data_IF_273735924161
#
_entry.id   IF_273735924161
#
_cell.length_a   1.000
_cell.length_b   1.000
_cell.length_c   1.000
_cell.angle_alpha   90.00
_cell.angle_beta   90.00
_cell.angle_gamma   90.00
#
_symmetry.space_group_name_H-M   'P 1'
#
loop_
_entity.id
_entity.type
_entity.pdbx_description
1 polymer ?
#
# COMPACT_ATOMS: atom_id res chain seq x y z
N UNK A 1 49.04 8.60 -6.34
CA UNK A 1 48.78 8.46 -4.21
C UNK A 1 48.90 10.16 -4.66
N UNK A 2 48.07 10.90 -3.35
CA UNK A 2 48.06 11.89 -2.86
C UNK A 2 48.79 12.63 -1.27
N UNK A 3 49.39 13.18 -1.86
CA UNK A 3 50.52 14.02 -0.95
C UNK A 3 50.29 15.48 -0.93
N UNK A 4 50.24 15.95 0.50
CA UNK A 4 50.78 17.03 1.07
C UNK A 4 51.67 18.28 0.17
N UNK A 5 51.54 19.65 0.73
CA UNK A 5 52.53 20.04 -0.06
C UNK A 5 53.80 20.18 1.08
N UNK A 6 53.89 19.78 2.17
CA UNK A 6 55.12 19.07 2.65
C UNK A 6 55.62 17.69 1.98
N UNK A 7 54.70 16.77 1.06
CA UNK A 7 55.59 15.80 0.48
C UNK A 7 55.42 14.88 1.58
N UNK A 8 54.29 14.55 2.89
CA UNK A 8 53.96 13.44 3.12
C UNK A 8 52.66 12.76 2.81
N UNK A 9 52.57 11.85 2.87
CA UNK A 9 51.38 11.26 2.02
C UNK A 9 50.06 10.69 3.03
N UNK A 10 49.10 11.53 2.25
CA UNK A 10 47.81 11.77 2.89
C UNK A 10 47.04 9.98 3.32
N UNK A 11 46.56 9.72 4.25
CA UNK A 11 45.59 8.47 4.72
C UNK A 11 44.62 8.25 3.31
N UNK A 12 44.17 7.10 2.97
CA UNK A 12 43.33 6.67 1.91
C UNK A 12 41.95 6.98 2.59
N UNK A 13 41.65 7.25 4.03
CA UNK A 13 40.73 7.21 4.77
C UNK A 13 40.73 8.85 4.98
N UNK A 14 41.68 9.89 4.69
CA UNK A 14 41.17 10.93 4.73
C UNK A 14 39.88 11.68 3.92
N UNK A 15 38.98 12.34 4.81
CA UNK A 15 37.64 12.46 4.12
C UNK A 15 38.20 13.51 3.32
N UNK A 16 37.23 13.65 1.79
CA UNK A 16 37.55 14.62 1.15
C UNK A 16 37.15 16.72 0.85
N UNK A 17 36.41 16.43 2.16
CA UNK A 17 36.61 17.92 2.48
C UNK A 17 37.56 18.62 2.97
N UNK A 18 38.26 17.45 4.21
CA UNK A 18 39.72 18.21 4.62
C UNK A 18 40.57 18.20 3.64
N UNK A 19 40.86 17.19 2.18
CA UNK A 19 41.80 17.29 1.39
C UNK A 19 41.45 18.76 0.66
N UNK A 20 40.43 18.80 0.44
CA UNK A 20 40.17 20.51 -0.01
C UNK A 20 40.25 21.71 0.72
N UNK A 21 40.80 21.41 1.78
CA UNK A 21 41.07 22.66 2.54
C UNK A 21 42.52 23.21 2.21
N UNK A 22 43.65 22.58 1.44
CA UNK A 22 44.36 22.98 1.53
C UNK A 22 44.89 22.36 -0.25
N UNK A 23 45.86 22.72 -0.98
CA UNK A 23 46.01 22.27 -2.16
C UNK A 23 47.30 21.02 -2.04
N UNK A 24 46.88 20.44 -2.80
CA UNK A 24 47.73 18.55 -2.46
C UNK A 24 48.11 18.47 -4.30
N UNK A 25 49.37 17.74 -3.78
CA UNK A 25 49.90 17.12 -5.11
C UNK A 25 49.61 15.44 -5.56
N UNK A 26 48.58 15.83 -6.58
CA UNK A 26 48.19 14.10 -7.41
C UNK A 26 49.54 13.61 -7.73
N UNK A 27 49.69 12.17 -7.61
CA UNK A 27 50.81 11.70 -8.66
C UNK A 27 49.87 10.63 -9.37
N UNK A 28 50.07 10.44 -10.55
CA UNK A 28 49.40 9.30 -11.41
C UNK A 28 50.76 8.99 -12.10
N UNK A 29 50.95 7.58 -11.92
CA UNK A 29 51.73 6.50 -12.80
C UNK A 29 53.17 7.40 -12.36
N UNK A 30 53.62 7.97 -13.32
CA UNK A 30 54.87 8.59 -13.03
C UNK A 30 55.20 10.19 -13.59
N UNK A 31 53.90 10.72 -13.27
CA UNK A 31 53.19 12.13 -13.19
C UNK A 31 52.74 13.06 -12.27
N UNK A 32 53.64 13.84 -11.93
CA UNK A 32 53.14 14.77 -10.47
C UNK A 32 52.44 15.96 -10.61
N UNK A 33 51.04 16.13 -10.33
CA UNK A 33 49.92 17.08 -10.31
C UNK A 33 49.62 17.93 -9.55
N UNK A 34 50.17 19.44 -9.21
CA UNK A 34 49.83 20.53 -8.14
C UNK A 34 48.51 20.99 -8.32
N UNK A 35 47.75 20.43 -7.75
CA UNK A 35 45.81 20.67 -7.46
C UNK A 35 45.71 21.81 -6.57
N UNK A 36 45.52 23.06 -7.35
CA UNK A 36 45.21 23.97 -6.76
C UNK A 36 43.75 24.19 -6.19
N UNK A 37 43.34 24.18 -4.78
CA UNK A 37 41.94 24.41 -4.99
C UNK A 37 41.40 25.49 -5.16
N UNK A 38 40.56 25.91 -6.09
CA UNK A 38 39.74 27.19 -5.89
C UNK A 38 39.22 27.48 -4.27
N UNK A 39 39.86 28.81 -3.73
CA UNK A 39 39.04 29.00 -2.37
C UNK A 39 37.82 29.31 -2.66
N UNK A 40 37.04 28.30 -2.78
CA UNK A 40 35.24 28.75 -2.54
C UNK A 40 34.75 29.05 -1.08
N UNK A 41 35.18 30.38 -1.11
CA UNK A 41 34.54 31.58 -0.10
C UNK A 41 33.90 30.41 1.14
N UNK A 42 34.95 30.67 1.97
CA UNK A 42 34.52 29.79 3.66
C UNK A 42 33.35 30.70 4.07
N UNK A 43 31.95 30.78 4.45
CA UNK A 43 30.80 31.54 5.09
C UNK A 43 32.03 32.11 6.19
N UNK A 44 31.71 33.74 6.09
CA UNK A 44 32.39 34.54 7.22
C UNK A 44 32.75 33.94 8.97
N UNK A 45 33.89 33.56 9.36
CA UNK A 45 34.21 32.78 10.33
C UNK A 45 33.20 33.13 11.68
N UNK A 46 32.36 34.10 11.89
CA UNK A 46 31.52 34.42 12.41
C UNK A 46 30.26 33.43 12.27
N UNK A 47 29.97 32.96 11.38
CA UNK A 47 28.86 32.07 11.17
C UNK A 47 28.88 30.84 11.28
N UNK A 48 30.20 30.35 10.66
CA UNK A 48 30.59 28.67 11.70
C UNK A 48 30.64 28.45 12.72
N UNK A 49 31.41 29.83 14.02
CA UNK A 49 31.80 29.68 14.96
C UNK A 49 30.02 29.65 15.46
N UNK A 50 29.18 30.22 15.60
CA UNK A 50 27.85 30.47 15.93
C UNK A 50 26.98 28.93 15.70
N UNK A 51 27.56 28.69 14.09
CA UNK A 51 26.95 27.40 13.65
C UNK A 51 27.24 26.00 14.47
N UNK A 52 28.40 25.99 15.22
CA UNK A 52 29.18 24.71 15.65
C UNK A 52 28.69 25.07 17.10
N UNK A 53 28.35 26.33 17.67
CA UNK A 53 28.19 26.59 19.18
C UNK A 53 26.69 25.93 19.30
N UNK A 54 25.63 26.41 18.13
CA UNK A 54 24.35 25.98 18.25
C UNK A 54 24.97 24.34 18.03
N UNK A 55 25.34 23.88 17.00
CA UNK A 55 25.32 22.37 17.40
C UNK A 55 25.43 21.47 18.21
N UNK A 56 27.07 22.33 19.21
CA UNK A 56 27.52 21.66 20.47
C UNK A 56 25.82 22.19 21.62
N UNK A 57 25.05 23.02 21.79
CA UNK A 57 23.94 23.16 22.88
C UNK A 57 22.94 22.22 21.95
N UNK A 58 22.69 22.07 20.73
CA UNK A 58 22.19 21.04 20.26
C UNK A 58 22.22 19.91 20.26
N UNK A 59 23.51 19.35 20.95
CA UNK A 59 24.07 17.74 21.33
C UNK A 59 23.83 17.40 22.61
N UNK A 60 24.52 18.85 23.22
CA UNK A 60 24.21 18.95 24.91
C UNK A 60 22.32 18.80 25.35
N UNK A 61 21.71 19.20 24.56
CA UNK A 61 20.40 19.24 24.67
C UNK A 61 20.05 17.90 24.32
N UNK A 62 20.07 17.27 23.65
CA UNK A 62 20.28 16.17 23.07
C UNK A 62 20.65 14.80 23.83
N UNK A 63 21.69 15.34 24.45
CA UNK A 63 22.15 14.13 25.88
C UNK A 63 21.89 14.58 26.71
N UNK A 64 21.33 15.74 27.44
CA UNK A 64 20.44 16.21 28.43
C UNK A 64 18.86 15.37 28.34
N UNK A 65 18.46 15.70 27.10
CA UNK A 65 17.23 15.41 27.42
C UNK A 65 17.28 14.32 26.68
N UNK A 66 17.12 12.59 27.05
CA UNK A 66 17.32 11.32 26.90
C UNK A 66 16.49 10.98 25.82
N UNK A 67 17.02 11.82 24.77
CA UNK A 67 15.83 11.48 23.52
C UNK A 67 15.78 10.15 22.96
N UNK A 68 16.92 9.12 23.20
CA UNK A 68 16.37 7.53 23.00
C UNK A 68 15.49 7.03 23.99
N UNK A 69 15.18 7.15 25.38
CA UNK A 69 14.61 6.28 25.89
C UNK A 69 13.23 7.04 25.27
N UNK A 70 13.23 8.21 25.41
CA UNK A 70 11.82 8.51 25.03
C UNK A 70 11.26 7.86 23.73
N UNK A 71 12.21 8.01 23.06
CA UNK A 71 12.08 7.20 21.28
C UNK A 71 11.37 5.71 21.56
N UNK A 72 12.15 5.50 22.23
CA UNK A 72 12.01 3.50 23.07
C UNK A 72 10.52 3.62 23.35
N UNK A 73 9.98 4.63 24.33
CA UNK A 73 9.07 4.52 25.07
C UNK A 73 7.88 4.92 24.55
N UNK A 74 8.14 5.79 23.06
CA UNK A 74 7.07 6.20 21.99
C UNK A 74 7.28 4.94 21.19
N UNK A 75 7.77 3.97 20.47
CA UNK A 75 7.93 3.00 20.00
C UNK A 75 7.21 2.00 20.51
N UNK A 76 7.50 1.59 22.22
CA UNK A 76 6.73 0.33 23.05
C UNK A 76 5.06 0.68 22.81
N UNK A 77 5.18 2.40 23.17
CA UNK A 77 3.43 2.75 23.04
C UNK A 77 2.97 2.52 22.32
N UNK A 78 3.27 2.87 21.09
CA UNK A 78 2.59 2.81 19.40
C UNK A 78 2.24 1.37 19.17
N UNK A 79 3.54 0.54 19.03
CA UNK A 79 3.29 -1.07 18.78
C UNK A 79 1.97 -1.63 20.62
N UNK A 80 2.10 -1.19 21.49
CA UNK A 80 1.41 -1.72 22.20
C UNK A 80 -0.35 -0.98 21.22
N UNK A 81 -0.85 -0.03 21.12
CA UNK A 81 -1.93 0.47 20.35
C UNK A 81 -2.24 -0.02 19.25
N UNK A 82 -1.06 -0.30 18.50
CA UNK A 82 -1.15 -1.32 16.98
C UNK A 82 -1.77 -2.56 17.67
N UNK A 83 -1.06 -3.36 18.57
CA UNK A 83 -1.39 -4.71 19.30
C UNK A 83 -2.93 -4.75 19.28
N UNK A 84 -3.47 -3.62 20.83
CA UNK A 84 -4.54 -3.45 20.54
C UNK A 84 -5.88 -3.67 19.51
N UNK A 85 -5.57 -2.32 18.93
CA UNK A 85 -6.33 -2.70 17.64
C UNK A 85 -6.31 -3.47 16.62
N UNK A 86 -5.34 -3.87 16.49
CA UNK A 86 -5.26 -5.38 16.04
C UNK A 86 -6.14 -6.47 16.56
N UNK A 87 -5.99 -6.19 17.31
CA UNK A 87 -6.71 -7.41 18.74
C UNK A 87 -8.61 -6.85 18.46
N UNK A 88 -8.98 -5.34 18.32
CA UNK A 88 -10.14 -5.20 17.86
C UNK A 88 -10.82 -5.68 16.64
N UNK A 89 -9.99 -5.42 15.87
CA UNK A 89 -10.00 -5.14 14.58
C UNK A 89 -10.16 -6.95 14.16
N UNK A 90 -9.93 -7.67 14.12
CA UNK A 90 -9.67 -9.11 14.35
C UNK A 90 -11.10 -10.00 14.20
N UNK A 91 -11.98 -9.92 15.40
CA UNK A 91 -14.04 -9.87 15.16
C UNK A 91 -14.56 -9.77 14.20
N UNK A 92 -14.21 -8.35 13.69
CA UNK A 92 -14.56 -7.35 12.76
C UNK A 92 -14.32 -8.22 11.26
N UNK A 93 -12.74 -8.88 11.15
CA UNK A 93 -12.80 -9.45 10.09
C UNK A 93 -12.99 -10.67 9.47
N UNK A 94 -13.38 -11.99 10.76
CA UNK A 94 -13.91 -12.78 11.29
C UNK A 94 -15.55 -12.68 10.62
N UNK A 95 -16.02 -11.76 10.62
CA UNK A 95 -17.49 -11.47 10.51
C UNK A 95 -17.51 -10.91 8.85
N UNK A 96 -16.72 -10.27 8.50
CA UNK A 96 -16.61 -10.07 6.99
C UNK A 96 -16.11 -11.08 5.72
N UNK A 97 -14.85 -11.87 6.80
CA UNK A 97 -14.53 -12.81 5.75
C UNK A 97 -15.89 -14.10 5.63
N UNK A 98 -16.99 -14.62 6.65
CA UNK A 98 -17.75 -15.19 6.89
C UNK A 98 -19.03 -14.41 6.22
N UNK A 99 -19.20 -13.64 5.46
CA UNK A 99 -20.15 -12.55 5.11
C UNK A 99 -19.78 -13.17 3.23
N UNK A 100 -18.78 -13.20 3.07
CA UNK A 100 -17.89 -13.19 1.74
C UNK A 100 -18.34 -14.75 1.49
N UNK A 101 -17.53 -15.40 2.17
CA UNK A 101 -18.49 -17.18 2.02
C UNK A 101 -19.45 -16.95 1.71
N UNK A 102 -20.29 -16.73 2.53
CA UNK A 102 -21.48 -16.65 1.91
C UNK A 102 -22.63 -16.04 0.98
N UNK A 103 -21.78 -14.65 0.37
CA UNK A 103 -22.14 -14.76 -0.78
C UNK A 103 -21.53 -15.12 -1.77
N UNK A 104 -20.31 -15.42 -1.83
CA UNK A 104 -19.37 -16.43 -2.89
C UNK A 104 -19.94 -17.87 -2.95
N UNK A 105 -20.66 -18.10 -2.34
CA UNK A 105 -21.56 -19.51 -2.57
C UNK A 105 -22.63 -19.50 -3.24
N UNK A 106 -23.49 -19.00 -2.34
CA UNK A 106 -24.85 -18.23 -3.39
C UNK A 106 -24.36 -17.58 -4.45
N UNK A 107 -23.38 -17.21 -5.01
CA UNK A 107 -23.12 -16.63 -6.51
C UNK A 107 -22.87 -17.95 -7.02
N UNK A 108 -21.74 -18.94 -6.66
CA UNK A 108 -21.52 -20.42 -7.18
C UNK A 108 -23.22 -21.38 -7.02
N UNK A 109 -23.95 -20.99 -6.06
CA UNK A 109 -25.24 -21.99 -6.46
C UNK A 109 -26.15 -21.74 -7.70
N UNK A 110 -26.25 -20.08 -7.48
CA UNK A 110 -27.03 -19.50 -9.10
C UNK A 110 -26.16 -19.85 -10.42
N UNK A 111 -25.19 -19.87 -10.56
CA UNK A 111 -24.22 -20.33 -11.45
C UNK A 111 -24.20 -21.86 -12.07
N UNK A 112 -24.44 -22.78 -11.12
CA UNK A 112 -24.63 -24.18 -11.26
C UNK A 112 -25.93 -24.57 -11.39
N UNK A 113 -27.01 -23.35 -10.88
CA UNK A 113 -28.41 -23.47 -11.05
C UNK A 113 -28.38 -23.24 -12.36
N UNK A 114 -28.01 -22.22 -13.11
CA UNK A 114 -28.62 -22.16 -14.21
C UNK A 114 -27.55 -22.40 -15.30
N UNK A 115 -26.54 -23.50 -15.19
CA UNK A 115 -26.16 -24.57 -15.94
C UNK A 115 -27.08 -25.73 -15.71
N UNK A 116 -27.55 -25.99 -14.82
CA UNK A 116 -28.83 -27.66 -14.55
C UNK A 116 -30.12 -27.18 -15.54
N UNK A 117 -29.95 -25.84 -15.14
CA UNK A 117 -31.42 -25.13 -16.06
C UNK A 117 -31.29 -25.26 -18.01
N UNK A 118 -30.04 -24.87 -18.34
CA UNK A 118 -29.72 -25.11 -19.31
C UNK A 118 -29.59 -26.50 -20.26
N UNK A 119 -28.61 -27.47 -18.85
CA UNK A 119 -28.92 -28.54 -19.41
C UNK A 119 -30.25 -29.49 -19.08
N UNK A 120 -31.11 -29.01 -18.25
CA UNK A 120 -32.22 -29.92 -18.45
C UNK A 120 -33.91 -29.03 -19.32
N UNK A 121 -33.39 -27.90 -20.15
CA UNK A 121 -33.88 -27.71 -21.31
C UNK A 121 -33.30 -28.21 -22.15
N UNK A 122 -31.90 -28.45 -22.51
CA UNK A 122 -31.83 -29.19 -23.70
C UNK A 122 -32.13 -30.65 -23.37
N UNK A 123 -32.08 -31.71 -22.57
CA UNK A 123 -32.14 -32.74 -22.31
C UNK A 123 -33.76 -33.07 -22.36
N UNK A 124 -34.69 -32.42 -22.00
CA UNK A 124 -36.10 -32.44 -22.39
C UNK A 124 -36.50 -32.10 -24.01
N UNK A 125 -35.90 -31.08 -24.40
CA UNK A 125 -36.05 -31.36 -25.85
C UNK A 125 -35.18 -32.52 -26.92
N UNK A 126 -34.27 -33.05 -26.78
CA UNK A 126 -33.49 -34.04 -27.10
C UNK A 126 -34.62 -35.12 -26.65
N UNK A 127 -35.03 -35.39 -25.24
CA UNK A 127 -36.18 -36.20 -24.69
C UNK A 127 -37.24 -36.52 -26.24
N UNK A 128 -38.49 -34.97 -25.88
CA UNK A 128 -38.99 -34.91 -27.01
C UNK A 128 -38.92 -35.36 -28.41
N UNK A 129 -37.44 -35.20 -28.89
CA UNK A 129 -37.14 -35.14 -29.86
C UNK A 129 -37.01 -36.15 -30.42
N UNK A 130 -36.71 -37.33 -29.60
CA UNK A 130 -36.19 -39.02 -29.37
C UNK A 130 -37.71 -39.72 -29.79
N UNK A 131 -38.39 -39.57 -29.03
CA UNK A 131 -39.55 -40.68 -28.43
C UNK A 131 -41.13 -40.26 -29.12
N UNK A 132 -41.58 -39.11 -28.87
CA UNK A 132 -42.99 -38.58 -29.28
C UNK A 132 -43.11 -37.72 -30.37
N UNK A 133 -42.36 -37.06 -31.23
CA UNK A 133 -42.71 -36.29 -32.32
C UNK A 133 -41.14 -36.31 -33.22
N UNK A 134 -41.44 -36.19 -34.73
CA UNK A 134 -40.89 -35.84 -35.65
C UNK A 134 -40.52 -34.87 -35.68
N UNK A 135 -39.11 -33.93 -36.49
CA UNK A 135 -38.68 -32.85 -35.98
C UNK A 135 -39.62 -31.38 -36.44
N UNK A 136 -40.47 -31.82 -37.57
CA UNK A 136 -41.17 -30.78 -37.95
C UNK A 136 -42.22 -30.26 -36.42
N UNK A 137 -42.68 -30.74 -35.74
CA UNK A 137 -43.12 -30.32 -34.52
C UNK A 137 -42.43 -29.70 -33.70
N UNK A 138 -41.32 -29.69 -33.44
CA UNK A 138 -39.99 -29.07 -32.62
C UNK A 138 -39.84 -27.95 -33.33
N UNK A 139 -40.00 -27.88 -34.06
CA UNK A 139 -38.98 -26.17 -34.45
C UNK A 139 -40.03 -24.98 -33.81
N UNK A 140 -41.00 -24.90 -33.86
CA UNK A 140 -42.00 -23.55 -33.44
C UNK A 140 -42.13 -23.69 -31.54
N UNK A 141 -41.36 -25.02 -30.69
CA UNK A 141 -41.26 -25.18 -29.49
C UNK A 141 -39.84 -24.74 -29.45
N UNK A 142 -39.02 -25.20 -30.37
CA UNK A 142 -37.87 -24.50 -29.48
C UNK A 142 -37.46 -23.08 -29.83
N UNK A 143 -38.04 -22.51 -30.96
CA UNK A 143 -38.41 -20.75 -30.64
C UNK A 143 -39.03 -20.32 -29.53
N UNK A 144 -39.66 -21.07 -28.86
CA UNK A 144 -40.69 -20.14 -27.92
C UNK A 144 -39.59 -20.45 -27.04
N UNK A 145 -38.61 -21.83 -26.99
CA UNK A 145 -38.23 -22.26 -25.21
C UNK A 145 -36.98 -20.99 -25.53
N UNK A 146 -35.88 -20.69 -26.63
CA UNK A 146 -35.24 -20.14 -27.03
C UNK A 146 -35.18 -18.40 -26.51
N UNK A 147 -36.19 -18.02 -26.79
CA UNK A 147 -36.62 -16.33 -26.88
C UNK A 147 -37.19 -16.61 -25.92
N UNK A 148 -38.03 -17.58 -25.05
CA UNK A 148 -38.18 -17.35 -23.15
C UNK A 148 -37.28 -17.46 -22.54
N UNK A 149 -36.35 -18.32 -22.51
CA UNK A 149 -34.80 -17.74 -22.10
C UNK A 149 -33.88 -16.75 -22.17
N UNK A 150 -34.13 -16.22 -23.65
CA UNK A 150 -33.46 -14.49 -23.81
C UNK A 150 -34.33 -13.61 -23.35
N UNK A 151 -36.10 -14.04 -22.96
CA UNK A 151 -36.70 -12.70 -22.59
C UNK A 151 -36.30 -12.93 -21.18
N UNK A 152 -35.97 -13.86 -20.30
CA UNK A 152 -35.88 -13.84 -19.05
C UNK A 152 -34.14 -13.58 -18.35
N UNK A 153 -33.48 -13.79 -19.70
CA UNK A 153 -31.94 -13.62 -19.32
C UNK A 153 -32.19 -11.78 -19.26
N UNK A 154 -32.60 -11.40 -20.77
CA UNK A 154 -32.81 -10.06 -20.71
C UNK A 154 -34.05 -9.42 -19.32
N UNK A 155 -35.05 -9.86 -18.63
CA UNK A 155 -35.64 -9.80 -17.61
C UNK A 155 -34.69 -9.56 -16.46
N UNK A 156 -34.19 -10.82 -16.13
CA UNK A 156 -33.41 -10.57 -15.38
C UNK A 156 -32.16 -9.54 -15.31
N UNK A 157 -31.58 -9.44 -16.42
CA UNK A 157 -31.11 -8.16 -16.98
C UNK A 157 -31.29 -6.95 -16.27
N UNK A 158 -32.94 -6.43 -16.97
CA UNK A 158 -33.32 -4.77 -16.33
C UNK A 158 -33.36 -5.23 -15.13
N UNK A 159 -34.25 -6.02 -14.00
CA UNK A 159 -33.93 -6.13 -12.99
C UNK A 159 -32.86 -5.95 -12.12
N UNK A 160 -31.88 -6.53 -12.32
CA UNK A 160 -31.14 -6.25 -11.78
C UNK A 160 -29.72 -4.97 -12.19
N UNK A 161 -30.02 -4.78 -13.22
CA UNK A 161 -29.34 -3.15 -14.13
C UNK A 161 -27.77 -4.17 -14.17
N UNK A 162 -27.77 -5.31 -14.56
CA UNK A 162 -26.06 -5.62 -14.78
C UNK A 162 -25.77 -6.89 -15.86
N UNK A 163 -24.67 -6.00 -17.17
CA UNK A 163 -24.37 -6.93 -17.50
C UNK A 163 -23.33 -8.41 -17.33
N UNK A 164 -24.08 -9.47 -17.77
CA UNK A 164 -23.40 -10.78 -17.18
C UNK A 164 -21.61 -11.23 -17.06
N UNK A 165 -20.81 -9.76 -16.91
CA UNK A 165 -19.58 -10.08 -16.66
C UNK A 165 -18.99 -10.53 -15.10
N UNK A 166 -18.69 -11.50 -15.18
CA UNK A 166 -18.75 -12.54 -13.55
C UNK A 166 -18.12 -11.77 -12.33
N UNK A 167 -17.07 -10.76 -12.81
CA UNK A 167 -16.62 -9.68 -11.70
C UNK A 167 -17.41 -8.69 -11.75
N UNK A 168 -17.16 -7.90 -11.65
CA UNK A 168 -17.68 -6.62 -11.36
C UNK A 168 -19.27 -6.65 -10.96
N UNK A 169 -19.99 -7.57 -11.74
CA UNK A 169 -21.77 -7.72 -10.95
C UNK A 169 -21.91 -8.47 -9.30
N UNK A 170 -20.09 -9.21 -8.62
CA UNK A 170 -20.75 -9.60 -8.34
C UNK A 170 -20.23 -8.70 -6.50
N UNK A 171 -19.10 -7.80 -7.01
CA UNK A 171 -18.44 -6.78 -6.19
C UNK A 171 -19.80 -5.81 -5.80
N UNK A 172 -20.48 -5.56 -6.64
CA UNK A 172 -21.82 -3.89 -6.16
C UNK A 172 -22.80 -4.82 -5.68
N UNK A 173 -23.32 -6.26 -6.18
CA UNK A 173 -24.13 -6.66 -4.99
C UNK A 173 -23.37 -7.30 -3.94
N UNK A 174 -22.28 -7.84 -3.47
CA UNK A 174 -21.56 -7.89 -2.21
C UNK A 174 -21.54 -6.38 -1.50
N UNK A 175 -21.60 -5.25 -2.08
CA UNK A 175 -21.55 -3.95 -1.38
C UNK A 175 -23.17 -3.52 -0.91
N UNK A 176 -24.22 -3.49 -1.56
CA UNK A 176 -25.19 -3.94 -1.27
C UNK A 176 -25.56 -4.69 -0.30
N UNK A 177 -25.54 -6.15 -0.76
CA UNK A 177 -25.05 -6.89 0.76
C UNK A 177 -24.76 -6.85 1.95
N UNK A 178 -23.42 -6.12 1.55
CA UNK A 178 -23.03 -6.04 2.71
C UNK A 178 -23.38 -4.37 3.61
N UNK A 179 -23.43 -3.52 2.99
CA UNK A 179 -24.18 -2.41 3.52
C UNK A 179 -25.44 -2.75 3.80
N UNK A 180 -26.33 -3.59 3.46
CA UNK A 180 -27.81 -4.10 3.94
C UNK A 180 -27.56 -4.83 5.73
N UNK A 181 -26.68 -6.13 4.89
CA UNK A 181 -26.38 -6.38 6.38
C UNK A 181 -25.35 -6.17 7.53
N UNK A 182 -24.66 -4.70 7.27
CA UNK A 182 -23.96 -4.57 8.32
C UNK A 182 -25.07 -3.40 9.18
N UNK A 183 -25.86 -2.87 7.77
CA UNK A 183 -27.48 -2.68 8.94
C UNK A 183 -28.21 -3.17 9.64
N UNK A 184 -27.97 -4.66 9.61
CA UNK A 184 -28.94 -5.53 10.09
C UNK A 184 -28.23 -6.35 11.37
N UNK A 185 -26.21 -6.32 11.42
CA UNK A 185 -25.77 -6.85 12.20
C UNK A 185 -25.18 -5.75 12.87
N UNK A 186 -25.26 -4.48 12.77
CA UNK A 186 -24.67 -3.32 13.37
C UNK A 186 -23.35 -4.03 13.19
N UNK A 187 -22.92 -4.33 11.89
CA UNK A 187 -21.49 -4.10 11.87
C UNK A 187 -21.41 -2.30 11.39
N UNK A 188 -20.58 -1.57 12.37
CA UNK A 188 -19.81 -0.50 12.01
C UNK A 188 -18.61 -0.22 11.27
N UNK A 189 -18.60 -0.32 9.82
CA UNK A 189 -18.34 -0.18 8.80
C UNK A 189 -17.61 0.99 8.72
N UNK A 190 -17.76 2.25 9.56
CA UNK A 190 -17.50 3.27 9.59
C UNK A 190 -15.94 3.19 10.79
N UNK A 191 -16.60 2.24 11.81
CA UNK A 191 -15.80 2.11 12.85
C UNK A 191 -14.22 0.91 12.48
N UNK A 192 -14.87 0.13 11.40
CA UNK A 192 -13.74 -0.95 11.04
C UNK A 192 -12.99 -0.56 10.09
N UNK A 193 -13.36 0.91 8.87
CA UNK A 193 -12.24 1.44 8.23
C UNK A 193 -11.35 2.56 9.35
N UNK A 194 -12.35 3.51 10.37
CA UNK A 194 -11.09 4.22 11.37
C UNK A 194 -10.09 3.02 12.09
N UNK A 195 -10.44 2.08 12.21
CA UNK A 195 -9.50 1.36 12.86
C UNK A 195 -8.31 0.59 12.32
N UNK A 196 -8.86 0.88 11.02
CA UNK A 196 -8.01 0.07 9.78
C UNK A 196 -6.84 1.39 8.82
N UNK A 197 -7.22 2.85 9.39
CA UNK A 197 -7.01 3.51 8.54
C UNK A 197 -5.85 4.10 10.13
N UNK A 198 -6.05 3.99 11.01
CA UNK A 198 -5.75 4.32 12.61
C UNK A 198 -4.45 3.07 12.95
N UNK A 199 -4.34 1.64 12.48
CA UNK A 199 -3.27 0.77 12.02
C UNK A 199 -2.38 1.38 11.11
N UNK A 200 -3.08 1.49 9.74
CA UNK A 200 -2.35 2.12 8.80
C UNK A 200 -1.06 3.29 9.00
N UNK A 201 -1.97 4.08 10.11
CA UNK A 201 -0.83 5.28 10.36
C UNK A 201 0.16 5.05 11.34
N UNK A 202 -0.40 4.07 12.64
CA UNK A 202 0.63 3.53 13.23
C UNK A 202 1.98 2.86 12.90
N UNK A 203 1.76 1.87 11.74
CA UNK A 203 2.31 1.45 11.10
C UNK A 203 3.30 2.11 10.50
N UNK A 204 3.10 3.42 9.57
CA UNK A 204 3.71 4.51 9.10
C UNK A 204 4.56 5.10 10.40
N UNK A 205 3.80 5.31 11.27
CA UNK A 205 4.98 5.94 12.20
C UNK A 205 5.72 4.75 12.44
N UNK A 206 5.49 3.79 13.14
CA UNK A 206 6.33 3.16 13.52
C UNK A 206 7.81 2.68 12.35
N UNK A 207 7.67 2.66 11.08
CA UNK A 207 8.14 2.64 10.05
C UNK A 207 9.32 3.25 9.85
N UNK A 208 8.96 4.85 10.48
CA UNK A 208 9.53 6.02 10.45
C UNK A 208 10.77 6.05 11.25
N UNK A 209 10.34 5.76 12.35
CA UNK A 209 11.09 5.47 14.01
C UNK A 209 11.90 4.67 13.90
N UNK A 210 11.89 3.19 13.21
CA UNK A 210 12.69 2.52 12.82
C UNK A 210 13.53 2.39 11.90
N UNK A 211 13.71 3.18 10.94
CA UNK A 211 14.48 3.90 9.78
C UNK A 211 14.92 4.72 10.03
N UNK A 212 17.00 3.84 9.81
CA UNK A 212 18.19 4.14 10.40
C UNK A 212 18.80 5.66 9.88
N UNK A 213 17.90 6.02 8.59
CA UNK A 213 17.81 7.34 8.14
C UNK A 213 17.41 8.63 9.20
N UNK A 214 16.37 8.64 10.33
CA UNK A 214 15.56 8.85 10.54
C UNK A 214 15.96 9.38 12.29
N UNK A 215 16.97 8.31 13.02
CA UNK A 215 17.36 8.36 13.90
C UNK A 215 17.77 9.62 15.00
N UNK A 216 18.74 10.42 14.14
CA UNK A 216 19.09 11.74 14.27
C UNK A 216 18.60 13.02 13.62
N UNK A 217 17.16 12.89 12.60
CA UNK A 217 16.69 14.23 12.46
C UNK A 217 15.59 14.63 12.76
N UNK A 218 15.45 15.98 13.04
CA UNK A 218 14.08 16.31 13.56
C UNK A 218 12.96 16.17 13.41
N UNK A 219 11.92 16.24 14.14
CA UNK A 219 10.57 15.54 14.23
C UNK A 219 9.99 16.18 12.97
N UNK A 220 10.35 17.51 12.53
CA UNK A 220 9.65 18.20 11.09
C UNK A 220 10.31 17.97 10.25
N UNK A 221 11.30 17.54 9.69
CA UNK A 221 12.01 17.02 8.62
C UNK A 221 11.68 15.78 8.45
N UNK A 222 11.09 15.21 9.48
CA UNK A 222 10.45 13.60 9.65
C UNK A 222 9.33 13.89 8.82
N UNK A 223 8.36 14.48 9.30
CA UNK A 223 6.95 14.66 8.65
C UNK A 223 7.07 15.37 6.73
N UNK A 224 8.12 15.96 6.74
CA UNK A 224 8.39 16.68 5.46
C UNK A 224 8.52 15.38 4.08
N UNK A 225 9.31 14.12 4.74
CA UNK A 225 9.76 13.39 4.15
C UNK A 225 8.67 12.73 4.22
N UNK A 226 8.00 12.53 4.89
CA UNK A 226 6.87 11.37 5.00
C UNK A 226 5.52 12.11 3.75
N UNK A 227 5.06 13.47 3.89
CA UNK A 227 4.26 13.67 2.81
C UNK A 227 5.32 13.95 1.27
N UNK A 228 6.55 13.60 1.08
CA UNK A 228 7.11 13.19 0.56
C UNK A 228 6.90 12.26 -0.38
N UNK A 229 7.22 11.24 0.32
CA UNK A 229 6.95 10.02 0.42
C UNK A 229 5.07 9.11 0.07
N UNK A 230 4.50 10.02 0.61
CA UNK A 230 2.96 9.71 0.54
C UNK A 230 2.87 9.99 -1.01
N UNK A 231 3.67 11.34 -1.13
CA UNK A 231 2.37 12.08 -2.43
C UNK A 231 3.11 11.23 -3.28
N UNK A 232 4.64 10.43 -3.36
CA UNK A 232 5.39 9.81 -4.44
C UNK A 232 4.10 8.61 -4.60
N UNK A 233 3.81 7.57 -3.52
CA UNK A 233 3.20 6.68 -3.83
C UNK A 233 1.76 6.65 -4.20
N UNK A 234 1.09 7.87 -4.27
CA UNK A 234 -0.05 8.52 -4.80
C UNK A 234 -0.27 8.75 -6.41
N UNK A 235 1.07 9.30 -6.80
CA UNK A 235 1.13 9.55 -7.91
C UNK A 235 1.59 8.20 -8.62
N UNK A 236 1.57 6.93 -8.07
CA UNK A 236 2.13 5.69 -8.76
C UNK A 236 1.15 4.91 -8.93
N UNK A 237 0.03 4.82 -8.26
CA UNK A 237 -1.45 4.46 -7.97
C UNK A 237 -2.75 5.18 -8.98
N UNK A 238 -2.04 6.26 -9.62
CA UNK A 238 -3.28 6.93 -10.60
C UNK A 238 -2.46 6.74 -11.98
#
# INVERSE_FOLDING_TARGET
MVYNEDGSRISGSTGVDVLLQSNFKLVLNEDSYLVSVPDESKPPIDDVRTVAHIKTLVHQLYSGMNIEQHQLEKERYLMQEWERLKLELKPMEDLKTEIDRKSAQRTNLVVWGGLGWMALQFGLLARLTWWEYSWDIMEPVTYFVAYGTAMACYAYFVLTRQEFLYPDARDRQYLLFFHKLSKRKIFDIKRYNDVKDAITKIEGDLQVLRSPLFLHLPENAQTELLGKIVSKDEEKDA
#
